data_IF_226333618617
#
_entry.id   IF_226333618617
#
_cell.length_a   1.000
_cell.length_b   1.000
_cell.length_c   1.000
_cell.angle_alpha   90.00
_cell.angle_beta   90.00
_cell.angle_gamma   90.00
#
_symmetry.space_group_name_H-M   'P 1'
#
loop_
_entity.id
_entity.type
_entity.pdbx_description
1 polymer ?
#
# COMPACT_ATOMS: atom_id res chain seq x y z
N UNK A 1 -5.23 13.88 1.03
CA UNK A 1 -6.79 13.03 0.94
C UNK A 1 -7.14 12.62 1.73
N UNK A 2 -8.66 12.74 2.16
CA UNK A 2 -9.45 12.00 2.95
C UNK A 2 -9.63 10.65 2.25
N UNK A 3 -9.71 9.46 2.98
CA UNK A 3 -9.52 8.05 2.41
C UNK A 3 -9.75 7.24 3.76
N UNK A 4 -10.69 5.90 3.20
CA UNK A 4 -11.03 4.75 3.95
C UNK A 4 -9.99 3.84 3.98
N UNK A 5 -9.17 3.42 4.83
CA UNK A 5 -8.68 2.44 4.51
C UNK A 5 -9.01 1.20 5.59
N UNK A 6 -8.86 -0.26 4.57
CA UNK A 6 -9.74 -1.05 5.28
C UNK A 6 -8.34 -2.09 5.44
N UNK A 7 -7.89 -2.84 6.50
CA UNK A 7 -6.81 -3.83 6.88
C UNK A 7 -7.13 -5.01 6.50
N UNK A 8 -6.53 -6.20 6.35
CA UNK A 8 -6.46 -7.67 6.74
C UNK A 8 -4.90 -7.93 6.96
N UNK A 9 -4.66 -8.84 7.58
CA UNK A 9 -3.65 -9.50 8.01
C UNK A 9 -3.09 -11.27 8.19
N UNK A 10 -2.19 -11.45 7.83
CA UNK A 10 -2.04 -13.08 7.33
C UNK A 10 -0.30 -12.63 8.11
N UNK A 11 0.05 -13.52 9.65
CA UNK A 11 1.06 -13.88 9.87
C UNK A 11 1.83 -14.94 8.90
N UNK A 12 3.25 -14.48 8.51
CA UNK A 12 4.22 -15.49 7.77
C UNK A 12 4.68 -16.42 8.69
N UNK A 13 5.57 -17.32 7.98
CA UNK A 13 6.53 -18.32 8.48
C UNK A 13 7.78 -17.55 8.88
N UNK A 14 7.73 -16.48 8.30
CA UNK A 14 9.14 -15.47 8.33
C UNK A 14 9.17 -14.96 9.96
N UNK A 15 7.96 -14.94 10.36
CA UNK A 15 7.45 -13.98 11.94
C UNK A 15 6.73 -12.93 11.27
N UNK A 16 7.01 -12.11 10.17
CA UNK A 16 6.44 -10.77 9.31
C UNK A 16 4.91 -11.58 9.34
N UNK A 17 4.43 -9.72 9.24
CA UNK A 17 2.82 -9.90 8.78
C UNK A 17 2.89 -9.17 7.42
N UNK A 18 2.10 -10.24 6.77
CA UNK A 18 1.75 -9.81 5.27
C UNK A 18 0.28 -9.10 5.36
N UNK A 19 0.18 -7.52 5.45
CA UNK A 19 -0.84 -6.73 5.52
C UNK A 19 -1.83 -6.53 4.39
N UNK A 20 -2.81 -6.76 4.28
CA UNK A 20 -3.37 -6.79 2.58
C UNK A 20 -4.76 -5.49 3.00
N UNK A 21 -4.54 -4.44 2.20
CA UNK A 21 -5.50 -3.35 2.64
C UNK A 21 -6.55 -2.95 0.87
N UNK A 22 -7.92 -2.21 1.68
CA UNK A 22 -8.34 -1.89 0.30
C UNK A 22 -8.78 -0.14 0.92
N UNK A 23 -8.15 0.69 -0.13
CA UNK A 23 -8.22 2.50 0.24
C UNK A 23 -9.60 2.88 -0.96
N UNK A 24 -10.38 2.63 -0.41
CA UNK A 24 -11.68 4.05 -0.91
C UNK A 24 -11.37 5.78 -0.99
N UNK A 25 -11.45 5.97 -1.79
CA UNK A 25 -11.64 7.64 -1.48
C UNK A 25 -13.30 8.12 -1.46
N UNK A 26 -13.43 9.07 -0.09
CA UNK A 26 -14.77 9.14 0.30
C UNK A 26 -15.67 9.88 -1.07
N UNK A 27 -15.44 10.00 -1.94
CA UNK A 27 -16.15 10.73 -3.12
C UNK A 27 -16.36 9.52 -4.49
N UNK A 28 -16.14 8.32 -3.94
CA UNK A 28 -16.23 7.12 -4.72
C UNK A 28 -15.33 7.01 -5.87
N UNK A 29 -14.83 7.73 -6.44
CA UNK A 29 -14.51 7.59 -8.13
C UNK A 29 -13.56 6.78 -7.90
N UNK A 30 -12.71 6.24 -7.29
CA UNK A 30 -11.67 5.70 -7.29
C UNK A 30 -11.47 4.83 -6.00
N UNK A 31 -11.10 3.29 -6.11
CA UNK A 31 -10.76 2.00 -5.25
C UNK A 31 -9.58 1.55 -5.52
N UNK A 32 -9.02 1.37 -4.48
CA UNK A 32 -7.50 0.39 -4.54
C UNK A 32 -7.40 -0.43 -3.69
N UNK A 33 -6.28 -1.83 -3.86
CA UNK A 33 -6.11 -2.34 -2.97
C UNK A 33 -4.53 -2.83 -3.27
N UNK A 34 -4.05 -3.86 -2.47
CA UNK A 34 -2.94 -3.94 -2.49
C UNK A 34 -2.23 -4.42 -1.07
N UNK A 35 -0.90 -4.65 -0.89
CA UNK A 35 0.00 -5.30 0.16
C UNK A 35 1.12 -5.03 0.73
N UNK A 36 1.41 -5.22 1.71
CA UNK A 36 2.25 -4.66 2.31
C UNK A 36 2.87 -5.53 3.52
N UNK A 37 4.55 -5.90 3.49
CA UNK A 37 4.72 -6.06 4.79
C UNK A 37 5.07 -5.35 6.23
N UNK A 38 4.71 -5.89 7.15
CA UNK A 38 4.43 -5.18 8.77
C UNK A 38 5.87 -6.25 9.18
N UNK A 39 6.74 -5.32 10.07
CA UNK A 39 7.45 -6.22 10.57
C UNK A 39 6.70 -6.61 12.62
N UNK A 40 7.34 -7.28 13.25
CA UNK A 40 6.51 -7.63 14.23
C UNK A 40 6.52 -6.68 15.01
N UNK A 41 7.27 -5.74 15.27
CA UNK A 41 6.96 -4.84 16.19
C UNK A 41 6.41 -3.48 15.44
N UNK A 42 6.34 -3.46 14.00
CA UNK A 42 5.00 -2.73 13.73
C UNK A 42 3.74 -2.46 14.14
N UNK A 43 3.58 -1.03 14.49
CA UNK A 43 2.39 -0.71 14.90
C UNK A 43 1.40 -1.05 13.85
N UNK A 44 -0.41 -0.67 14.31
CA UNK A 44 -0.94 -0.85 13.37
C UNK A 44 -1.09 0.58 12.85
N UNK A 45 -0.29 2.14 13.63
CA UNK A 45 -0.52 3.29 13.08
C UNK A 45 0.64 3.39 12.25
N UNK A 46 1.73 2.87 12.40
CA UNK A 46 2.97 3.07 11.10
C UNK A 46 2.77 2.15 10.19
N UNK A 47 1.98 1.26 10.32
CA UNK A 47 1.46 0.81 8.89
C UNK A 47 0.19 1.33 7.85
N UNK A 48 -0.66 2.00 8.92
CA UNK A 48 -1.77 3.09 8.07
C UNK A 48 -0.99 4.29 7.81
N UNK A 49 0.07 5.23 8.50
CA UNK A 49 0.56 6.25 7.83
C UNK A 49 1.73 5.83 6.57
N UNK A 50 2.01 4.45 6.54
CA UNK A 50 2.79 4.49 5.15
C UNK A 50 1.82 4.01 4.26
N UNK A 51 0.81 3.32 4.30
CA UNK A 51 -0.04 3.23 3.25
C UNK A 51 -0.58 4.89 2.99
N UNK A 52 -0.52 5.76 4.04
CA UNK A 52 -1.47 6.92 3.53
C UNK A 52 -0.32 7.93 3.13
N UNK A 53 0.75 7.59 3.68
CA UNK A 53 1.94 8.24 2.55
C UNK A 53 2.25 8.08 1.26
N UNK A 54 1.52 6.90 1.00
CA UNK A 54 1.92 6.63 -0.11
C UNK A 54 1.01 6.55 -1.15
N UNK A 55 -0.26 7.42 -0.68
CA UNK A 55 -1.43 7.96 -1.20
C UNK A 55 -1.47 9.24 -1.45
N UNK A 56 -0.96 9.70 -0.37
CA UNK A 56 -1.03 11.66 -0.28
C UNK A 56 0.35 12.10 -1.42
N UNK A 57 1.38 11.26 -1.75
CA UNK A 57 2.26 11.58 -2.07
C UNK A 57 2.10 11.38 -3.80
N UNK A 58 1.19 10.54 -4.18
CA UNK A 58 0.45 10.44 -5.66
C UNK A 58 -0.69 11.23 -6.10
N UNK A 59 0.20 12.32 -6.36
CA UNK A 59 -0.97 13.29 -6.83
C UNK A 59 -1.42 12.94 -8.31
N UNK A 60 -1.25 11.86 -8.86
CA UNK A 60 -2.11 11.23 -10.02
C UNK A 60 -2.38 10.18 -10.39
N UNK A 61 -3.42 9.62 -10.25
CA UNK A 61 -4.05 7.85 -10.40
C UNK A 61 -3.18 7.50 -11.48
N UNK A 62 -2.38 7.53 -12.54
CA UNK A 62 -1.73 7.48 -13.27
C UNK A 62 -0.04 6.59 -13.00
N UNK A 63 0.02 7.76 -11.80
CA UNK A 63 1.76 7.54 -11.07
C UNK A 63 1.51 6.11 -10.04
N UNK A 64 0.38 5.97 -9.61
CA UNK A 64 0.15 4.83 -8.32
C UNK A 64 0.61 3.46 -9.52
N UNK A 65 -0.50 3.41 -10.95
CA UNK A 65 -0.04 2.23 -11.30
C UNK A 65 1.04 2.12 -12.14
N UNK A 66 2.04 2.94 -12.80
CA UNK A 66 3.06 3.37 -13.45
C UNK A 66 4.09 2.97 -12.40
N UNK A 67 4.24 3.74 -11.57
CA UNK A 67 5.61 2.93 -10.33
C UNK A 67 5.67 1.92 -10.19
N UNK A 68 4.22 1.10 -9.68
CA UNK A 68 4.48 -0.19 -9.69
C UNK A 68 4.88 -1.55 -10.63
N UNK A 69 4.85 -0.61 -11.52
CA UNK A 69 5.19 -1.96 -13.06
C UNK A 69 6.67 -1.08 -13.18
N UNK A 70 7.14 0.08 -12.75
CA UNK A 70 8.73 0.38 -13.37
C UNK A 70 9.32 -0.01 -12.51
N UNK A 71 8.96 -0.21 -10.73
CA UNK A 71 9.87 -1.13 -9.89
C UNK A 71 10.17 -2.37 -10.24
N UNK A 72 9.52 -3.13 -11.17
CA UNK A 72 10.49 -4.61 -11.62
C UNK A 72 11.34 -4.65 -12.23
N UNK A 73 11.96 -3.75 -13.06
CA UNK A 73 13.11 -3.72 -13.44
C UNK A 73 14.22 -3.27 -13.39
N UNK A 74 14.47 -2.42 -12.50
CA UNK A 74 15.04 -1.68 -11.82
C UNK A 74 15.85 -1.91 -10.56
N UNK A 75 17.34 -2.26 -10.03
CA UNK A 75 17.65 -2.48 -8.81
C UNK A 75 17.60 -1.55 -7.35
N UNK A 76 16.39 -0.69 -7.29
CA UNK A 76 16.03 0.38 -6.13
C UNK A 76 15.58 -0.38 -5.23
N UNK A 77 16.32 -0.76 -4.53
CA UNK A 77 16.36 -1.91 -3.51
C UNK A 77 15.83 -1.18 -2.40
N UNK A 78 15.33 -0.04 -2.35
CA UNK A 78 14.56 0.59 -1.21
C UNK A 78 13.63 1.11 -0.91
N UNK A 79 13.10 0.06 -0.06
CA UNK A 79 12.29 0.78 1.32
C UNK A 79 10.42 0.51 0.65
N UNK A 80 10.17 0.30 0.07
CA UNK A 80 8.77 0.20 -0.57
C UNK A 80 8.59 -1.35 -0.43
N UNK A 81 8.37 -2.03 0.36
CA UNK A 81 7.34 -3.26 0.37
C UNK A 81 5.80 -3.04 0.50
N UNK A 82 5.59 -2.38 -0.88
CA UNK A 82 4.06 -2.19 -0.77
C UNK A 82 4.02 -1.70 -2.28
N UNK A 83 2.59 -3.22 -2.72
CA UNK A 83 2.34 -3.42 -3.95
C UNK A 83 1.16 -2.81 -4.27
N UNK A 84 0.44 -1.73 -5.06
CA UNK A 84 -0.91 -1.69 -4.88
C UNK A 84 -1.56 -1.41 -6.86
N UNK A 85 -2.93 -1.92 -6.08
CA UNK A 85 -3.25 -2.25 -7.58
C UNK A 85 -5.00 -1.13 -7.64
N UNK A 86 -5.23 -0.86 -8.82
CA UNK A 86 -6.83 -0.52 -8.68
C UNK A 86 -7.46 -1.62 -9.25
N UNK A 87 -8.86 -1.47 -7.82
CA UNK A 87 -9.55 -2.14 -8.16
C UNK A 87 -10.63 -1.86 -9.15
N UNK A 88 -11.23 -3.13 -9.32
CA UNK A 88 -11.69 -2.95 -11.05
C UNK A 88 -13.55 -2.28 -10.82
#
# INVERSE_FOLDING_TARGET
>A
MDVKIKLSSKRLNSGRCQVHFHVKSKAGESSWYGYTLADPHDTLSEVVDRIRGRFSSAEDKISLHQKVLYHLNDAYREHDNLMIFKAS
#
